data_IF_252757733536
#
_entry.id   IF_252757733536
#
_cell.length_a   1.000
_cell.length_b   1.000
_cell.length_c   1.000
_cell.angle_alpha   90.00
_cell.angle_beta   90.00
_cell.angle_gamma   90.00
#
_symmetry.space_group_name_H-M   'P 1'
#
loop_
_entity.id
_entity.type
_entity.pdbx_description
1 polymer ?
#
# COMPACT_ATOMS: atom_id res chain seq x y z
N UNK A 1 36.81 -12.04 12.12
CA UNK A 1 35.70 -12.68 11.41
C UNK A 1 34.91 -11.51 11.15
N UNK A 2 35.02 -11.91 9.35
CA UNK A 2 33.71 -10.88 8.74
C UNK A 2 32.42 -11.74 8.65
N UNK A 3 31.67 -11.28 9.16
CA UNK A 3 30.05 -11.60 9.45
C UNK A 3 29.64 -11.22 7.78
N UNK A 4 29.64 -11.40 6.79
CA UNK A 4 28.71 -11.22 5.90
C UNK A 4 27.06 -10.84 6.54
N UNK A 5 27.35 -9.35 5.40
CA UNK A 5 25.81 -8.77 5.77
C UNK A 5 24.37 -9.90 5.65
N UNK A 6 23.93 -10.31 6.33
CA UNK A 6 23.29 -11.08 6.50
C UNK A 6 21.66 -10.25 5.95
N UNK A 7 21.59 -9.97 4.80
CA UNK A 7 20.43 -9.19 3.97
C UNK A 7 19.92 -8.44 4.54
N UNK A 8 20.46 -7.09 4.06
CA UNK A 8 19.77 -5.92 4.70
C UNK A 8 18.41 -5.37 4.13
N UNK A 9 17.75 -6.63 3.42
CA UNK A 9 16.88 -6.35 2.59
C UNK A 9 15.29 -6.50 3.19
N UNK A 10 14.93 -5.92 3.17
CA UNK A 10 13.61 -5.65 4.04
C UNK A 10 12.16 -5.73 2.75
N UNK A 11 11.08 -6.54 2.82
CA UNK A 11 10.22 -6.54 2.28
C UNK A 11 9.31 -5.42 2.49
N UNK A 12 8.93 -4.51 1.81
CA UNK A 12 8.02 -3.53 1.71
C UNK A 12 7.15 -4.01 1.93
N UNK A 13 6.07 -4.73 1.53
CA UNK A 13 4.57 -5.67 2.37
C UNK A 13 4.64 -5.84 4.13
N UNK A 14 5.51 -5.82 4.22
CA UNK A 14 5.86 -5.73 5.96
C UNK A 14 5.90 -4.31 6.27
N UNK A 15 6.23 -3.63 5.70
CA UNK A 15 5.32 -2.43 6.38
C UNK A 15 3.96 -1.89 5.74
N UNK A 16 3.46 -2.56 5.06
CA UNK A 16 2.08 -1.84 4.79
C UNK A 16 1.27 -3.09 5.73
N UNK A 17 1.47 -4.52 5.90
CA UNK A 17 0.87 -5.08 7.22
C UNK A 17 1.14 -4.71 8.35
N UNK A 18 2.45 -3.67 8.62
CA UNK A 18 2.73 -2.91 9.77
C UNK A 18 1.66 -1.79 10.08
N UNK A 19 1.67 -1.06 9.12
CA UNK A 19 0.60 -0.02 9.02
C UNK A 19 -1.21 0.12 8.80
N UNK A 20 -1.62 -1.22 8.79
CA UNK A 20 -2.46 -1.60 8.31
C UNK A 20 -3.59 -2.09 9.74
N UNK A 21 -2.11 -2.79 10.67
CA UNK A 21 -2.20 -3.11 12.11
C UNK A 21 -2.32 -1.65 12.70
N UNK A 22 -1.32 -0.77 13.02
CA UNK A 22 -1.37 0.01 13.52
C UNK A 22 -2.40 1.71 13.23
N UNK A 23 -2.35 1.94 11.96
CA UNK A 23 -3.18 3.02 11.37
C UNK A 23 -4.49 2.07 10.28
N UNK A 24 -5.27 1.60 10.14
CA UNK A 24 -6.00 1.02 9.20
C UNK A 24 -6.73 1.85 7.81
N UNK A 25 -7.00 3.03 8.68
CA UNK A 25 -7.78 3.61 8.01
C UNK A 25 -7.36 5.40 7.45
N UNK A 26 -5.99 5.14 7.94
CA UNK A 26 -5.47 6.33 7.51
C UNK A 26 -4.83 5.97 5.93
N UNK A 27 -5.06 7.21 5.23
CA UNK A 27 -4.82 7.06 3.68
C UNK A 27 -3.32 6.62 3.07
N UNK A 28 -3.47 5.69 2.36
CA UNK A 28 -1.71 4.79 2.26
C UNK A 28 -1.02 5.74 0.87
N UNK A 29 -2.30 5.06 -0.18
CA UNK A 29 -2.12 6.17 -1.57
C UNK A 29 -3.58 6.57 -2.15
N UNK A 30 -2.95 7.56 -3.06
CA UNK A 30 -3.83 8.71 -3.35
C UNK A 30 -3.92 8.28 -5.03
N UNK A 31 -5.13 8.06 -5.85
CA UNK A 31 -4.44 7.86 -7.32
C UNK A 31 -5.94 8.35 -7.84
N UNK A 32 -5.93 8.90 -9.40
CA UNK A 32 -7.13 9.03 -10.01
C UNK A 32 -8.26 8.05 -10.13
N UNK A 33 -9.61 8.25 -10.01
CA UNK A 33 -10.17 7.34 -10.33
C UNK A 33 -11.23 7.38 -11.55
N UNK A 34 -11.30 8.17 -12.31
CA UNK A 34 -11.96 8.88 -12.94
C UNK A 34 -12.08 10.15 -13.82
N UNK A 35 -12.94 11.02 -13.93
CA UNK A 35 -13.59 12.36 -14.25
C UNK A 35 -14.80 13.22 -13.53
N UNK A 36 -14.71 14.06 -13.06
CA UNK A 36 -15.85 14.26 -12.60
C UNK A 36 -17.08 14.88 -13.18
N UNK A 37 -18.41 15.20 -13.20
CA UNK A 37 -19.33 15.99 -14.27
C UNK A 37 -18.98 17.25 -15.01
N UNK A 38 -17.61 17.92 -14.34
CA UNK A 38 -17.15 18.72 -14.88
C UNK A 38 -15.75 19.24 -15.25
N UNK A 39 -15.63 17.86 -16.00
CA UNK A 39 -14.54 17.55 -16.50
C UNK A 39 -13.15 17.48 -15.89
N UNK A 40 -12.91 17.79 -14.51
CA UNK A 40 -11.55 17.19 -13.49
C UNK A 40 -11.35 16.38 -13.63
N UNK A 41 -10.20 16.20 -12.95
CA UNK A 41 -9.95 14.22 -12.78
C UNK A 41 -10.68 14.37 -11.08
N UNK A 42 -10.99 13.37 -10.94
CA UNK A 42 -11.65 12.51 -9.69
C UNK A 42 -10.74 11.53 -8.96
N UNK A 43 -9.96 12.22 -7.63
CA UNK A 43 -9.13 11.15 -7.08
C UNK A 43 -10.33 10.87 -5.81
N UNK A 44 -9.12 9.56 -5.38
CA UNK A 44 -9.62 8.49 -4.66
C UNK A 44 -8.48 7.97 -3.98
N UNK A 45 -8.29 7.32 -2.88
CA UNK A 45 -7.49 6.59 -1.94
C UNK A 45 -7.49 5.89 -1.54
N UNK A 46 -6.86 4.67 -0.95
CA UNK A 46 -6.69 3.23 -0.46
C UNK A 46 -6.12 3.85 1.05
N UNK A 47 -6.86 3.18 2.22
CA UNK A 47 -6.34 2.91 3.37
C UNK A 47 -5.39 1.96 3.43
N UNK A 48 -4.82 1.92 4.65
CA UNK A 48 -3.67 1.17 4.60
C UNK A 48 -4.46 -0.48 4.72
N UNK A 49 -5.19 -0.70 5.28
CA UNK A 49 -6.02 -1.57 5.49
C UNK A 49 -6.63 -2.64 4.08
N UNK A 50 -7.21 -1.24 3.02
CA UNK A 50 -7.68 -1.62 1.85
C UNK A 50 -6.43 -2.13 0.65
N UNK A 51 -5.38 -1.43 0.98
CA UNK A 51 -4.00 -1.99 0.25
C UNK A 51 -3.51 -2.76 0.29
N UNK A 52 -3.19 -3.45 1.74
CA UNK A 52 -3.22 -4.70 2.34
C UNK A 52 -3.62 -5.68 1.31
N UNK A 53 -5.32 -6.05 1.45
CA UNK A 53 -6.06 -6.80 1.22
C UNK A 53 -5.92 -7.04 0.06
N UNK A 54 -6.54 -5.82 -1.08
CA UNK A 54 -5.84 -5.77 -2.41
C UNK A 54 -4.47 -6.18 -2.68
N UNK A 55 -3.55 -5.99 -2.16
CA UNK A 55 -2.33 -6.17 -2.88
C UNK A 55 -2.48 -7.86 -2.96
N UNK A 56 -2.93 -8.58 -1.61
CA UNK A 56 -2.64 -10.09 -1.50
C UNK A 56 -3.69 -10.13 -2.24
N UNK A 57 -4.68 -10.14 -2.41
CA UNK A 57 -5.73 -10.66 -3.80
C UNK A 57 -4.95 -10.90 -5.04
N UNK A 58 -4.25 -9.37 -5.35
CA UNK A 58 -3.44 -9.70 -6.86
C UNK A 58 -2.14 -10.72 -6.83
N UNK A 59 -1.69 -10.60 -5.96
CA UNK A 59 -0.38 -11.74 -5.85
C UNK A 59 -1.13 -12.89 -5.67
N UNK A 60 -2.52 -13.72 -5.33
CA UNK A 60 -3.12 -14.83 -5.35
C UNK A 60 -3.23 -15.41 -6.87
N UNK A 61 -3.47 -14.39 -7.48
CA UNK A 61 -3.39 -14.64 -8.93
C UNK A 61 -4.70 -14.80 -9.77
#
# INVERSE_FOLDING_TARGET
MNTTDESSWVNVANHMKRMAELQPYKRAVVYPAGWDSNGRVAYTHLTFQQLDRESDMIAHG
#
